data_IF_368996295010
#
_entry.id   IF_368996295010
#
_cell.length_a   1.000
_cell.length_b   1.000
_cell.length_c   1.000
_cell.angle_alpha   90.00
_cell.angle_beta   90.00
_cell.angle_gamma   90.00
#
_symmetry.space_group_name_H-M   'P 1'
#
loop_
_entity.id
_entity.type
_entity.pdbx_description
1 polymer ?
#
# COMPACT_ATOMS: atom_id res chain seq x y z
N UNK A 1 -7.67 -11.53 -12.85
CA UNK A 1 -7.93 -10.54 -11.43
C UNK A 1 -8.08 -11.27 -10.43
N UNK A 2 -8.02 -10.08 -9.38
CA UNK A 2 -7.66 -10.22 -8.26
C UNK A 2 -9.06 -10.71 -7.28
N UNK A 3 -8.53 -11.65 -6.54
CA UNK A 3 -10.60 -11.97 -5.88
C UNK A 3 -10.44 -10.99 -4.37
N UNK A 4 -9.07 -10.48 -4.21
CA UNK A 4 -8.75 -9.48 -2.53
C UNK A 4 -8.27 -8.53 -2.56
N UNK A 5 -8.75 -7.00 -2.52
CA UNK A 5 -7.67 -5.79 -2.92
C UNK A 5 -7.81 -5.45 -1.51
N UNK A 6 -6.33 -4.91 -1.06
CA UNK A 6 -6.52 -4.21 0.29
C UNK A 6 -5.98 -3.02 0.54
N UNK A 7 -6.54 -1.87 0.63
CA UNK A 7 -5.75 -1.03 0.46
C UNK A 7 -4.92 -0.15 2.12
N UNK A 8 -3.46 -0.62 1.35
CA UNK A 8 -2.38 -0.59 2.40
C UNK A 8 -2.23 0.91 2.72
N UNK A 9 -2.94 1.45 4.15
CA UNK A 9 -2.78 2.92 4.72
C UNK A 9 -1.03 3.43 5.40
N UNK A 10 -0.03 3.63 5.22
CA UNK A 10 1.36 3.76 5.99
C UNK A 10 1.08 4.82 7.24
N UNK A 11 1.24 4.37 8.21
CA UNK A 11 0.94 5.65 9.32
C UNK A 11 1.90 7.05 9.29
N UNK A 12 3.34 6.49 7.92
CA UNK A 12 3.85 7.88 7.53
C UNK A 12 4.25 9.27 8.64
N UNK A 13 4.55 8.83 9.52
CA UNK A 13 4.76 9.99 11.00
C UNK A 13 5.82 11.29 10.32
N UNK A 14 7.24 10.44 9.40
CA UNK A 14 8.02 11.59 9.31
C UNK A 14 7.09 12.50 8.46
N UNK A 15 6.31 12.23 7.98
CA UNK A 15 5.56 13.05 6.92
C UNK A 15 4.47 13.93 6.95
N UNK A 16 4.33 14.02 8.74
CA UNK A 16 3.64 14.88 9.26
C UNK A 16 1.85 15.05 8.48
N UNK A 17 1.19 14.23 8.19
CA UNK A 17 0.25 14.23 7.74
C UNK A 17 -0.77 15.03 7.75
N UNK A 18 -1.99 15.21 7.07
CA UNK A 18 -3.04 16.35 7.39
C UNK A 18 -3.95 15.69 8.34
N UNK A 19 -4.29 13.91 8.28
CA UNK A 19 -5.47 13.68 8.91
C UNK A 19 -4.43 12.65 9.68
N UNK A 20 -5.19 11.95 10.50
CA UNK A 20 -4.74 10.64 11.74
C UNK A 20 -4.87 9.66 10.39
N UNK A 21 -3.94 8.07 11.16
CA UNK A 21 -3.88 7.15 10.04
C UNK A 21 -5.28 6.91 10.16
N UNK A 22 -6.22 6.95 11.80
CA UNK A 22 -7.66 5.88 11.48
C UNK A 22 -7.91 6.77 10.94
N UNK A 23 -8.57 7.93 10.52
CA UNK A 23 -9.19 8.66 9.84
C UNK A 23 -9.00 8.80 7.88
N UNK A 24 -7.89 8.44 7.59
CA UNK A 24 -7.86 8.38 6.58
C UNK A 24 -7.79 6.60 6.22
N UNK A 25 -7.58 5.86 6.92
CA UNK A 25 -8.35 4.35 6.91
C UNK A 25 -9.68 4.56 6.73
N UNK A 26 -10.38 5.45 7.70
CA UNK A 26 -12.00 5.86 7.35
C UNK A 26 -12.33 5.93 5.92
N UNK A 27 -11.89 7.54 5.69
CA UNK A 27 -11.90 7.81 4.28
C UNK A 27 -12.06 6.90 3.31
N UNK A 28 -11.04 6.02 3.12
CA UNK A 28 -10.70 4.80 2.20
C UNK A 28 -11.87 3.96 2.23
N UNK A 29 -12.16 3.39 3.47
CA UNK A 29 -13.31 2.60 3.71
C UNK A 29 -14.80 3.22 3.09
N UNK A 30 -14.85 4.39 3.41
CA UNK A 30 -15.94 5.16 3.06
C UNK A 30 -16.03 5.19 1.60
N UNK A 31 -15.10 5.57 0.81
CA UNK A 31 -15.00 5.58 -0.33
C UNK A 31 -14.89 4.26 -1.49
N UNK A 32 -14.81 3.42 -0.91
CA UNK A 32 -14.71 1.95 -1.43
C UNK A 32 -15.59 0.83 -0.79
N UNK A 33 -16.82 1.23 0.11
CA UNK A 33 -18.06 0.87 0.88
C UNK A 33 -18.59 0.11 -0.09
N UNK A 34 -18.97 0.78 -1.35
CA UNK A 34 -19.43 0.18 -2.40
C UNK A 34 -18.97 -1.35 -3.25
N UNK A 35 -17.65 -1.65 -3.13
CA UNK A 35 -17.02 -2.58 -3.64
C UNK A 35 -16.93 -3.84 -2.62
N UNK A 36 -17.38 -5.26 -2.58
CA UNK A 36 -17.37 -6.14 -1.98
C UNK A 36 -15.93 -7.04 -1.43
N UNK A 37 -14.90 -6.69 -2.38
CA UNK A 37 -13.68 -7.59 -2.22
C UNK A 37 -12.54 -5.94 -2.38
N UNK A 38 -12.90 -5.01 -1.22
CA UNK A 38 -11.79 -4.06 -1.18
C UNK A 38 -11.84 -4.05 0.03
N UNK A 39 -11.12 -3.99 0.79
CA UNK A 39 -10.57 -3.60 2.50
C UNK A 39 -9.35 -2.63 2.46
N UNK A 40 -9.70 -1.80 3.80
CA UNK A 40 -8.62 -0.50 4.24
C UNK A 40 -7.74 -1.25 4.85
N UNK A 41 -6.55 -0.90 5.33
CA UNK A 41 -5.63 -0.99 6.47
C UNK A 41 -4.75 -0.13 6.62
N UNK A 42 -4.26 0.03 7.90
CA UNK A 42 -3.05 1.15 8.67
C UNK A 42 -2.07 0.12 8.73
N UNK A 43 -0.65 0.44 8.51
CA UNK A 43 0.01 -0.22 9.20
C UNK A 43 1.28 0.83 9.27
N UNK A 44 1.57 0.57 10.36
CA UNK A 44 3.20 0.90 10.33
C UNK A 44 4.57 -0.17 10.48
N UNK A 45 5.78 0.40 9.90
CA UNK A 45 6.81 -0.09 9.32
C UNK A 45 7.10 -0.28 7.97
N UNK A 46 7.28 -1.50 7.89
CA UNK A 46 7.54 -1.69 5.99
C UNK A 46 6.86 -2.52 5.37
N UNK A 47 6.46 -2.24 4.40
CA UNK A 47 5.12 -2.55 3.62
C UNK A 47 5.64 -3.67 3.07
N UNK A 48 6.96 -4.57 3.01
CA UNK A 48 6.90 -5.82 2.95
C UNK A 48 6.61 -6.43 3.92
N UNK A 49 6.74 -6.59 4.95
CA UNK A 49 6.11 -6.82 6.48
C UNK A 49 4.87 -7.27 6.59
N UNK A 50 4.22 -5.56 6.60
CA UNK A 50 2.14 -5.73 6.30
C UNK A 50 2.00 -6.76 5.07
N UNK A 51 2.73 -6.49 3.74
CA UNK A 51 2.18 -7.86 2.57
C UNK A 51 2.31 -8.92 2.82
N UNK A 52 3.72 -9.57 3.95
CA UNK A 52 3.62 -10.92 4.49
C UNK A 52 2.37 -11.25 5.46
N UNK A 53 2.47 -10.22 6.53
CA UNK A 53 1.15 -10.49 7.30
C UNK A 53 -0.07 -10.64 7.05
N UNK A 54 -0.58 -9.97 5.49
CA UNK A 54 -1.63 -10.95 4.88
C UNK A 54 -1.95 -11.26 4.02
N UNK A 55 -0.68 -12.14 3.81
CA UNK A 55 -0.47 -12.88 2.68
C UNK A 55 -0.76 -12.44 1.36
N UNK A 56 -0.55 -11.40 0.88
CA UNK A 56 -0.89 -10.41 -0.40
C UNK A 56 0.81 -11.11 -1.54
N UNK A 57 0.04 -11.61 -2.53
CA UNK A 57 1.07 -11.97 -3.56
C UNK A 57 1.24 -11.09 -4.39
N UNK A 58 0.65 -10.02 -4.47
CA UNK A 58 1.06 -8.89 -5.68
C UNK A 58 0.76 -7.76 -4.99
N UNK A 59 1.54 -6.60 -5.33
CA UNK A 59 1.81 -5.10 -4.96
C UNK A 59 1.39 -4.40 -6.34
N UNK A 60 0.14 -3.89 -6.00
CA UNK A 60 -0.37 -2.54 -6.89
C UNK A 60 0.26 -1.23 -6.95
N UNK A 61 1.25 -0.73 -7.79
CA UNK A 61 1.38 0.68 -8.02
C UNK A 61 0.75 1.32 -9.34
N UNK A 62 0.59 2.65 -8.63
CA UNK A 62 -0.21 3.86 -9.69
C UNK A 62 1.44 4.70 -10.12
N UNK A 63 1.39 4.09 -11.17
CA UNK A 63 2.40 5.32 -11.98
C UNK A 63 1.63 6.47 -12.28
N UNK A 64 2.18 7.85 -12.24
CA UNK A 64 1.62 9.06 -12.56
C UNK A 64 2.69 9.99 -13.63
N UNK A 65 3.59 9.72 -13.46
CA UNK A 65 4.90 10.32 -14.82
C UNK A 65 6.16 9.54 -15.09
N UNK A 66 6.97 9.93 -15.92
CA UNK A 66 8.37 8.93 -16.28
C UNK A 66 9.00 9.24 -15.12
N UNK A 67 9.22 10.42 -13.85
CA UNK A 67 10.33 10.56 -13.01
C UNK A 67 9.14 9.62 -11.32
N UNK A 68 8.20 9.20 -11.64
CA UNK A 68 7.86 8.03 -10.51
C UNK A 68 7.82 6.66 -11.04
N UNK A 69 8.32 6.18 -12.82
CA UNK A 69 8.45 5.30 -12.94
C UNK A 69 10.21 4.85 -12.26
N UNK A 70 11.24 5.91 -12.53
CA UNK A 70 12.43 5.69 -12.15
C UNK A 70 12.24 5.16 -10.95
N UNK A 71 11.71 5.85 -10.12
CA UNK A 71 11.88 5.78 -8.50
C UNK A 71 11.27 4.55 -7.76
N UNK A 72 10.53 4.13 -8.39
CA UNK A 72 9.63 2.62 -8.48
C UNK A 72 10.55 1.65 -8.92
N UNK A 73 10.95 2.13 -10.20
CA UNK A 73 12.05 0.96 -10.75
C UNK A 73 13.29 0.32 -9.75
N UNK A 74 14.12 1.75 -9.03
CA UNK A 74 14.68 1.53 -7.84
C UNK A 74 14.10 0.72 -6.70
N UNK A 75 12.95 1.20 -6.24
CA UNK A 75 12.60 0.93 -4.74
C UNK A 75 12.18 -0.93 -5.51
N UNK A 76 11.37 -1.36 -6.61
CA UNK A 76 11.43 -2.67 -7.02
C UNK A 76 12.46 -3.03 -6.84
N UNK A 77 13.96 -3.02 -7.35
CA UNK A 77 15.19 -3.38 -7.32
C UNK A 77 15.35 -4.04 -6.36
N UNK A 78 15.07 -3.22 -5.11
CA UNK A 78 15.44 -3.61 -3.70
C UNK A 78 14.50 -4.30 -3.15
N UNK A 79 13.10 -4.32 -3.58
CA UNK A 79 11.69 -5.39 -3.03
C UNK A 79 12.47 -6.55 -3.30
N UNK A 80 12.79 -6.95 -5.09
CA UNK A 80 13.36 -8.33 -5.34
C UNK A 80 14.27 -8.81 -4.89
N UNK A 81 15.21 -7.96 -4.23
CA UNK A 81 16.57 -8.53 -3.55
C UNK A 81 16.29 -8.61 -1.72
N UNK A 82 14.62 -8.31 -1.24
CA UNK A 82 14.79 -8.47 -0.05
C UNK A 82 13.51 -9.56 -0.07
N UNK A 83 12.71 -10.04 -1.13
CA UNK A 83 11.94 -10.88 -1.65
C UNK A 83 11.76 -11.84 -2.67
N UNK A 84 13.06 -12.85 -2.46
CA UNK A 84 13.42 -13.44 -3.75
C UNK A 84 12.29 -14.74 -3.61
N UNK A 85 11.46 -14.12 -4.45
CA UNK A 85 9.63 -15.04 -4.53
C UNK A 85 9.32 -15.28 -6.08
#
# INVERSE_FOLDING_TARGET
>A
MFDEIIIAIAASPSKNTLFTLDERVEFSRQVTSHLSNVTSAGFSGLLVDFAKAEQANVLIRGLRTTVDFEYEFGLTNMYRRLLPG
#
